data_IF_615049629304
#
_entry.id   IF_615049629304
#
_cell.length_a   1.000
_cell.length_b   1.000
_cell.length_c   1.000
_cell.angle_alpha   90.00
_cell.angle_beta   90.00
_cell.angle_gamma   90.00
#
_symmetry.space_group_name_H-M   'P 1'
#
loop_
_entity.id
_entity.type
_entity.pdbx_description
1 polymer ?
#
# COMPACT_ATOMS: atom_id res chain seq x y z
N UNK A 1 33.03 -18.56 -2.99
CA UNK A 1 31.00 -18.57 -2.45
C UNK A 1 31.26 -17.22 -2.41
N UNK A 2 30.27 -16.12 -2.92
CA UNK A 2 30.30 -14.68 -2.77
C UNK A 2 29.53 -14.67 -1.85
N UNK A 3 29.35 -13.76 -0.32
CA UNK A 3 28.45 -13.93 0.50
C UNK A 3 27.61 -13.08 0.10
N UNK A 4 25.97 -13.22 0.47
CA UNK A 4 24.87 -12.51 -0.29
C UNK A 4 25.07 -11.40 0.68
N UNK A 5 24.77 -10.15 -0.45
CA UNK A 5 24.51 -8.84 -0.42
C UNK A 5 23.85 -9.14 1.17
N UNK A 6 24.24 -7.63 1.61
CA UNK A 6 23.27 -7.34 2.69
C UNK A 6 21.68 -6.92 2.35
N UNK A 7 21.06 -7.01 2.80
CA UNK A 7 19.00 -6.95 2.64
C UNK A 7 19.13 -5.63 2.92
N UNK A 8 19.45 -4.63 2.30
CA UNK A 8 18.91 -3.44 2.32
C UNK A 8 17.71 -3.14 2.69
N UNK A 9 16.73 -3.03 3.40
CA UNK A 9 15.50 -2.65 3.46
C UNK A 9 14.99 -1.48 1.83
N UNK A 10 14.34 -2.10 0.77
CA UNK A 10 13.75 -1.22 -0.16
C UNK A 10 12.98 -0.39 0.53
N UNK A 11 13.62 0.85 0.64
CA UNK A 11 12.59 1.75 1.24
C UNK A 11 11.89 2.30 -0.20
N UNK A 12 10.49 2.31 -0.29
CA UNK A 12 9.63 2.54 -1.09
C UNK A 12 9.72 3.57 -1.99
N UNK A 13 10.32 3.66 -2.81
CA UNK A 13 10.69 4.92 -3.19
C UNK A 13 9.72 5.57 -3.70
N UNK A 14 8.66 7.22 -3.76
CA UNK A 14 7.70 8.00 -4.05
C UNK A 14 7.41 7.62 -5.41
N UNK A 15 8.43 7.52 -6.11
CA UNK A 15 8.39 7.67 -7.70
C UNK A 15 9.36 6.60 -7.89
N UNK A 16 8.85 6.25 -9.33
CA UNK A 16 9.34 4.99 -10.15
C UNK A 16 11.02 5.73 -11.02
N UNK A 17 11.84 5.60 -10.45
CA UNK A 17 13.15 5.98 -11.15
C UNK A 17 13.46 6.57 -12.24
N UNK A 18 13.76 8.12 -12.79
CA UNK A 18 13.23 8.56 -13.79
C UNK A 18 13.91 7.69 -15.35
N UNK A 19 14.86 6.88 -15.06
CA UNK A 19 15.55 6.05 -15.90
C UNK A 19 14.17 5.03 -16.32
N UNK A 20 13.95 4.26 -15.37
CA UNK A 20 12.62 3.30 -15.17
C UNK A 20 11.07 4.00 -15.52
N UNK A 21 10.86 4.93 -15.25
CA UNK A 21 9.79 5.84 -15.57
C UNK A 21 9.80 6.08 -17.48
N UNK A 22 10.70 6.78 -18.00
CA UNK A 22 11.35 6.99 -19.57
C UNK A 22 11.01 5.52 -20.28
N UNK A 23 11.60 4.21 -19.71
CA UNK A 23 11.46 3.35 -20.63
C UNK A 23 9.75 2.78 -20.29
N UNK A 24 9.07 2.77 -19.56
CA UNK A 24 8.23 2.68 -19.00
C UNK A 24 7.07 3.11 -20.02
N UNK A 25 7.40 4.52 -20.09
CA UNK A 25 6.75 5.27 -21.57
C UNK A 25 7.04 5.15 -23.15
N UNK A 26 8.31 4.71 -22.89
CA UNK A 26 9.06 4.10 -24.12
C UNK A 26 8.58 3.09 -24.73
N UNK A 27 8.36 1.78 -23.58
CA UNK A 27 8.02 0.36 -24.06
C UNK A 27 6.65 1.07 -24.28
N UNK A 28 5.46 1.27 -23.79
CA UNK A 28 4.24 1.58 -24.22
C UNK A 28 3.90 2.13 -25.12
N UNK A 29 4.71 2.98 -25.86
CA UNK A 29 5.21 3.90 -27.25
C UNK A 29 5.45 3.03 -28.61
N UNK A 30 5.65 2.03 -27.95
CA UNK A 30 7.27 0.90 -29.02
C UNK A 30 5.52 0.77 -30.19
N UNK A 31 4.27 0.23 -29.48
CA UNK A 31 3.70 -0.33 -30.93
C UNK A 31 2.67 1.15 -31.89
N UNK A 32 2.81 2.22 -31.46
CA UNK A 32 2.74 3.47 -32.18
C UNK A 32 3.87 3.47 -32.63
N UNK A 33 5.05 4.05 -32.30
CA UNK A 33 6.75 4.02 -32.89
C UNK A 33 6.39 3.26 -34.01
N UNK A 34 6.43 1.91 -33.99
CA UNK A 34 6.57 0.96 -35.06
C UNK A 34 5.33 0.78 -35.98
N UNK A 35 4.90 1.37 -35.76
CA UNK A 35 3.54 1.54 -36.67
C UNK A 35 2.84 0.10 -36.51
N UNK A 36 2.92 -0.50 -35.38
CA UNK A 36 2.01 -1.89 -35.31
C UNK A 36 2.75 -3.01 -35.06
N UNK A 37 4.03 -2.79 -35.70
CA UNK A 37 4.50 -3.96 -36.28
C UNK A 37 5.82 -4.78 -34.44
N UNK A 38 5.79 -3.82 -33.84
CA UNK A 38 6.77 -3.88 -32.61
C UNK A 38 5.83 -4.65 -31.52
N UNK A 39 4.59 -5.05 -31.73
CA UNK A 39 3.10 -4.91 -30.73
C UNK A 39 3.06 -6.35 -30.79
N UNK A 40 2.84 -7.25 -31.40
CA UNK A 40 3.31 -8.87 -30.80
C UNK A 40 4.43 -8.82 -29.86
N UNK A 41 5.33 -8.43 -30.22
CA UNK A 41 6.60 -8.61 -29.30
C UNK A 41 7.27 -7.94 -28.29
N UNK A 42 6.48 -6.41 -28.18
CA UNK A 42 5.85 -5.83 -26.95
C UNK A 42 5.55 -6.92 -25.70
N UNK A 43 4.23 -7.19 -25.86
CA UNK A 43 3.19 -8.14 -25.41
C UNK A 43 3.63 -9.44 -24.91
N UNK A 44 4.41 -10.39 -26.12
CA UNK A 44 5.32 -11.18 -26.15
C UNK A 44 6.32 -11.62 -24.92
N UNK A 45 7.50 -10.30 -24.85
CA UNK A 45 8.43 -10.59 -23.96
C UNK A 45 7.80 -10.02 -22.69
N UNK A 46 6.89 -9.17 -22.60
CA UNK A 46 6.15 -9.07 -20.56
C UNK A 46 5.35 -10.08 -20.64
N UNK A 47 4.76 -11.65 -20.91
CA UNK A 47 4.16 -12.69 -20.76
C UNK A 47 4.60 -13.25 -20.32
N UNK A 48 6.17 -13.57 -21.35
CA UNK A 48 7.01 -14.69 -20.34
C UNK A 48 7.52 -14.46 -19.25
N UNK A 49 8.01 -12.62 -19.39
CA UNK A 49 8.06 -12.06 -17.71
C UNK A 49 7.28 -12.20 -16.66
N UNK A 50 6.11 -12.37 -16.66
CA UNK A 50 4.91 -12.23 -15.72
C UNK A 50 4.33 -12.99 -15.46
N UNK A 51 3.98 -13.84 -16.53
CA UNK A 51 3.09 -15.31 -16.95
C UNK A 51 2.01 -14.81 -16.45
N UNK A 52 1.27 -14.00 -17.03
CA UNK A 52 0.01 -13.44 -16.65
C UNK A 52 -1.05 -14.21 -17.75
N UNK A 53 -2.34 -14.72 -17.39
CA UNK A 53 -3.32 -15.47 -18.51
C UNK A 53 -3.69 -14.36 -19.27
N UNK A 54 -3.74 -13.01 -18.78
CA UNK A 54 -4.43 -11.90 -19.59
C UNK A 54 -3.35 -11.63 -20.76
N UNK A 55 -1.94 -11.05 -20.24
CA UNK A 55 -0.96 -10.46 -21.23
C UNK A 55 -0.88 -11.91 -22.36
N UNK A 56 -0.70 -13.48 -21.91
CA UNK A 56 -0.60 -14.81 -23.42
C UNK A 56 -1.78 -14.36 -23.79
N UNK A 57 -3.42 -13.89 -23.70
CA UNK A 57 -4.15 -14.44 -24.25
C UNK A 57 -4.10 -13.24 -25.32
N UNK A 58 -3.59 -11.37 -24.85
CA UNK A 58 -3.59 -10.59 -25.63
C UNK A 58 -2.40 -10.60 -26.47
N UNK A 59 -0.83 -11.48 -26.03
CA UNK A 59 -0.28 -11.79 -27.15
C UNK A 59 -0.47 -12.91 -28.59
N UNK A 60 -1.20 -13.76 -27.76
CA UNK A 60 -2.02 -14.48 -29.10
C UNK A 60 -2.72 -13.79 -29.73
N UNK A 61 -3.67 -12.98 -29.24
CA UNK A 61 -4.77 -12.26 -30.17
C UNK A 61 -4.06 -11.35 -30.87
N UNK A 62 -2.78 -10.70 -30.78
CA UNK A 62 -1.72 -9.69 -31.32
C UNK A 62 -1.24 -10.10 -32.50
N UNK A 63 -0.79 -11.35 -32.21
CA UNK A 63 0.17 -12.29 -33.19
C UNK A 63 -0.81 -13.26 -34.32
N UNK A 64 -2.26 -13.19 -34.00
CA UNK A 64 -3.17 -13.62 -34.53
C UNK A 64 -3.24 -12.00 -35.57
N UNK A 65 -3.41 -11.18 -35.70
CA UNK A 65 -4.15 -10.03 -35.98
C UNK A 65 -2.57 -9.84 -37.02
N UNK A 66 -1.29 -9.41 -36.52
CA UNK A 66 -0.29 -9.53 -37.35
C UNK A 66 -0.16 -10.61 -38.37
N UNK A 67 0.19 -11.83 -37.87
CA UNK A 67 0.21 -13.09 -39.16
C UNK A 67 -1.06 -12.95 -40.10
N UNK A 68 -2.26 -12.60 -40.01
CA UNK A 68 -2.90 -11.90 -40.79
C UNK A 68 -3.04 -11.01 -42.03
N UNK A 69 -2.34 -10.19 -41.51
CA UNK A 69 -1.40 -8.67 -41.96
C UNK A 69 -0.21 -9.14 -42.45
N UNK A 70 0.44 -10.19 -42.52
CA UNK A 70 1.59 -10.97 -42.98
C UNK A 70 1.04 -11.67 -44.33
N UNK A 71 0.38 -12.32 -44.07
CA UNK A 71 -0.33 -13.42 -44.97
C UNK A 71 -1.34 -12.49 -46.21
N UNK A 72 -1.56 -11.04 -45.75
CA UNK A 72 -2.57 -10.24 -46.88
C UNK A 72 -1.39 -9.70 -47.59
N UNK A 73 -0.30 -9.41 -47.25
CA UNK A 73 0.69 -8.48 -47.67
C UNK A 73 1.12 -8.64 -48.94
N UNK A 74 1.08 -9.96 -49.70
CA UNK A 74 1.39 -10.32 -51.52
C UNK A 74 -0.11 -9.84 -52.18
N UNK A 75 -1.29 -9.50 -51.48
CA UNK A 75 -2.76 -9.22 -51.94
C UNK A 75 -2.39 -7.78 -52.53
N UNK A 76 -1.59 -6.75 -52.37
CA UNK A 76 -2.11 -5.70 -52.21
C UNK A 76 -1.29 -5.19 -53.80
N UNK A 77 -2.33 -4.43 -54.90
CA UNK A 77 -2.43 -4.22 -56.14
C UNK A 77 -2.77 -5.77 -56.49
N UNK A 78 -2.81 -6.83 -56.08
CA UNK A 78 -3.56 -7.90 -56.50
C UNK A 78 -5.06 -7.84 -56.59
N UNK A 79 -5.32 -7.58 -55.56
CA UNK A 79 -6.76 -8.09 -54.83
C UNK A 79 -7.27 -6.59 -54.14
N UNK A 80 -8.94 -6.32 -54.70
CA UNK A 80 -9.35 -5.07 -54.69
C UNK A 80 -9.62 -5.00 -52.97
N UNK A 81 -9.21 -4.00 -52.45
CA UNK A 81 -9.75 -4.00 -50.83
C UNK A 81 -8.42 -4.53 -50.25
N UNK A 82 -7.24 -5.35 -50.43
CA UNK A 82 -6.24 -5.60 -49.53
C UNK A 82 -5.80 -4.69 -48.84
N UNK A 83 -5.46 -3.49 -48.87
CA UNK A 83 -4.72 -2.29 -49.17
C UNK A 83 -5.66 -1.63 -48.00
N UNK A 84 -6.77 -1.45 -48.01
CA UNK A 84 -7.88 -0.86 -47.18
C UNK A 84 -7.74 -1.74 -45.62
N UNK A 85 -7.69 -3.27 -45.98
CA UNK A 85 -8.00 -3.99 -44.46
C UNK A 85 -6.47 -4.20 -44.21
N UNK A 86 -5.32 -4.27 -44.53
CA UNK A 86 -4.22 -4.35 -44.26
C UNK A 86 -3.85 -2.59 -43.58
N UNK A 87 -4.35 -1.35 -43.87
CA UNK A 87 -4.49 -0.42 -43.14
C UNK A 87 -5.02 -0.73 -42.08
N UNK A 88 -6.68 -0.95 -42.15
CA UNK A 88 -6.84 -0.98 -40.53
C UNK A 88 -6.16 -2.07 -39.89
N UNK A 89 -5.61 -2.98 -40.02
CA UNK A 89 -5.33 -4.34 -39.14
C UNK A 89 -4.07 -3.10 -38.85
N UNK A 90 -2.73 -3.04 -39.43
CA UNK A 90 -1.94 -1.80 -38.97
C UNK A 90 -2.55 -0.72 -37.84
N UNK A 91 -3.87 0.22 -38.56
CA UNK A 91 -4.24 0.91 -37.44
C UNK A 91 -4.76 0.23 -36.33
N UNK A 92 -4.64 -0.75 -36.19
CA UNK A 92 -5.80 -1.67 -34.84
C UNK A 92 -4.59 -2.09 -33.88
N UNK A 93 -3.09 -2.68 -34.52
CA UNK A 93 -1.98 -3.21 -33.80
C UNK A 93 -1.01 -1.60 -33.26
N UNK A 94 -1.14 -0.57 -34.11
CA UNK A 94 -0.75 0.75 -33.70
C UNK A 94 -1.40 1.55 -32.69
N UNK A 95 -2.35 1.84 -32.70
CA UNK A 95 -3.51 2.49 -32.08
C UNK A 95 -3.92 1.74 -30.49
N UNK A 96 -4.68 0.14 -31.16
CA UNK A 96 -5.14 -0.15 -29.68
C UNK A 96 -4.17 -0.69 -29.13
N UNK A 97 -2.92 -1.47 -29.69
CA UNK A 97 -1.88 -1.69 -29.25
C UNK A 97 -1.03 -0.69 -28.23
N UNK A 98 -1.12 0.24 -28.94
CA UNK A 98 -0.49 1.50 -27.45
C UNK A 98 -1.32 1.48 -26.95
N UNK A 99 -2.69 1.67 -26.87
CA UNK A 99 -3.66 2.58 -25.71
C UNK A 99 -3.54 1.12 -24.95
N UNK A 100 -3.45 -0.26 -25.36
CA UNK A 100 -3.47 -1.39 -24.38
C UNK A 100 -2.06 -1.26 -23.39
N UNK A 101 -0.90 -1.41 -24.36
CA UNK A 101 -0.09 -1.30 -23.49
C UNK A 101 0.18 0.22 -22.17
N UNK A 102 -0.08 0.98 -22.21
CA UNK A 102 -0.55 2.61 -21.47
C UNK A 102 -1.52 2.41 -20.50
N UNK A 103 -2.71 1.33 -20.98
CA UNK A 103 -3.57 0.66 -19.60
C UNK A 103 -2.85 -0.35 -18.78
N UNK A 104 -1.68 -1.19 -19.31
CA UNK A 104 -0.89 -2.23 -18.69
C UNK A 104 -0.01 -1.82 -18.01
N UNK A 105 0.50 -0.70 -18.12
CA UNK A 105 1.70 -0.22 -17.68
C UNK A 105 2.45 -0.05 -16.47
N UNK A 106 1.15 0.72 -15.80
CA UNK A 106 1.29 0.58 -14.10
C UNK A 106 1.76 -1.30 -13.82
N UNK A 107 0.70 -2.01 -14.57
CA UNK A 107 0.82 -3.62 -13.78
C UNK A 107 2.37 -4.13 -13.99
N UNK A 108 2.88 -3.67 -15.27
CA UNK A 108 4.39 -4.24 -15.52
C UNK A 108 5.16 -3.70 -15.26
N UNK A 109 5.21 -2.23 -14.79
CA UNK A 109 6.38 -1.41 -13.98
C UNK A 109 6.11 -1.10 -12.58
N UNK A 110 5.08 -1.35 -11.92
CA UNK A 110 5.13 -0.87 -10.76
C UNK A 110 3.81 -2.08 -10.19
N UNK A 111 4.18 -3.54 -10.56
CA UNK A 111 3.86 -4.82 -9.66
C UNK A 111 3.02 -3.79 -8.22
N UNK A 112 3.76 -3.35 -7.69
CA UNK A 112 3.49 -3.68 -5.78
C UNK A 112 2.20 -2.53 -5.80
N UNK A 113 2.39 -1.02 -6.76
CA UNK A 113 1.59 0.14 -6.62
C UNK A 113 2.33 1.02 -5.88
N UNK A 114 3.31 1.01 -5.34
CA UNK A 114 4.28 1.58 -4.27
C UNK A 114 4.76 2.92 -5.11
N UNK A 115 5.08 3.07 -5.93
CA UNK A 115 5.33 4.55 -6.73
C UNK A 115 4.51 5.37 -6.91
N UNK A 116 3.46 5.13 -6.60
CA UNK A 116 2.16 6.73 -6.01
C UNK A 116 1.75 6.32 -4.65
N UNK A 117 2.64 6.31 -3.95
CA UNK A 117 2.43 5.90 -2.35
C UNK A 117 3.42 7.37 -1.79
N UNK A 118 2.57 8.63 -1.89
CA UNK A 118 3.82 9.82 -1.29
C UNK A 118 3.99 9.00 0.32
N UNK A 119 5.23 8.20 0.40
CA UNK A 119 6.00 8.20 1.64
C UNK A 119 6.17 9.52 2.35
N UNK A 120 6.70 10.31 2.09
CA UNK A 120 6.64 11.86 2.64
C UNK A 120 5.38 12.24 3.63
N UNK A 121 4.47 12.58 2.85
CA UNK A 121 2.95 12.23 3.71
C UNK A 121 2.79 11.55 4.30
N UNK A 122 2.72 10.09 4.08
CA UNK A 122 2.91 8.61 5.29
C UNK A 122 3.11 9.36 6.32
N UNK A 123 4.72 9.77 6.41
CA UNK A 123 6.01 9.86 7.59
C UNK A 123 5.44 11.10 8.49
N UNK A 124 4.93 11.87 7.66
CA UNK A 124 4.42 13.32 8.13
C UNK A 124 3.02 12.86 8.66
N UNK A 125 2.02 12.44 8.23
CA UNK A 125 1.13 11.86 9.03
C UNK A 125 1.36 11.01 10.20
N UNK A 126 1.97 10.18 11.10
CA UNK A 126 2.64 9.26 11.45
C UNK A 126 3.17 10.51 12.51
N UNK A 127 4.24 10.90 12.55
CA UNK A 127 4.79 12.12 13.17
C UNK A 127 3.66 13.39 13.84
N UNK A 128 2.93 13.40 13.39
CA UNK A 128 1.83 14.64 13.68
C UNK A 128 1.22 13.47 14.89
N UNK A 129 0.73 12.23 14.09
CA UNK A 129 -0.22 11.35 15.25
C UNK A 129 0.75 11.37 16.86
N UNK A 130 2.13 11.00 16.25
CA UNK A 130 3.19 11.05 17.57
C UNK A 130 3.15 12.09 18.69
N UNK A 131 3.19 13.11 17.44
CA UNK A 131 3.14 14.63 18.47
C UNK A 131 1.77 14.89 19.22
N UNK A 132 0.58 14.47 18.57
CA UNK A 132 -0.84 14.65 19.43
C UNK A 132 -0.73 13.65 20.49
N UNK A 133 -0.21 12.41 20.80
CA UNK A 133 0.37 11.55 21.31
C UNK A 133 0.46 12.46 22.73
N UNK A 134 1.73 13.05 22.15
CA UNK A 134 2.75 13.43 23.34
C UNK A 134 1.95 14.69 24.41
N UNK A 135 1.49 15.59 23.55
CA UNK A 135 0.87 16.76 23.79
C UNK A 135 -0.54 16.33 24.97
N UNK A 136 -1.39 15.07 24.01
CA UNK A 136 -2.10 14.50 24.93
C UNK A 136 -1.66 13.83 26.17
N UNK A 137 -1.00 13.58 26.53
CA UNK A 137 0.14 13.11 27.80
C UNK A 137 0.48 13.88 28.81
N UNK A 138 0.79 14.98 27.99
CA UNK A 138 1.26 15.57 28.90
C UNK A 138 0.09 16.78 29.28
N UNK A 139 -0.49 16.82 28.13
CA UNK A 139 -2.15 17.60 28.95
C UNK A 139 -2.79 16.80 30.53
N UNK A 140 -2.63 15.37 30.26
CA UNK A 140 -3.31 14.77 31.03
C UNK A 140 -2.50 14.39 32.17
N UNK A 141 -0.91 14.96 32.12
CA UNK A 141 0.00 14.68 33.30
C UNK A 141 -0.40 16.09 34.14
N UNK A 142 -0.22 17.49 33.41
CA UNK A 142 -0.56 18.37 33.52
C UNK A 142 -2.42 18.69 34.44
N UNK A 143 -3.57 18.42 34.18
CA UNK A 143 -4.63 18.45 34.23
C UNK A 143 -5.81 17.19 34.13
N UNK A 144 -5.79 16.56 34.70
CA UNK A 144 -6.33 15.33 34.59
C UNK A 144 -7.56 15.61 34.95
N UNK A 145 -8.42 16.73 35.54
CA UNK A 145 -9.64 16.67 35.52
C UNK A 145 -10.28 17.17 34.00
N UNK A 146 -9.31 18.24 33.04
CA UNK A 146 -9.67 18.17 31.93
C UNK A 146 -9.31 17.22 31.01
N UNK A 147 -8.24 16.41 30.95
CA UNK A 147 -8.38 15.13 30.44
C UNK A 147 -9.58 14.08 30.61
N UNK A 148 -10.40 13.96 31.47
CA UNK A 148 -11.26 13.51 31.15
C UNK A 148 -12.47 13.96 30.58
N UNK A 149 -12.58 14.85 30.40
CA UNK A 149 -13.60 16.49 30.45
C UNK A 149 -13.69 16.21 28.47
N UNK A 150 -12.07 16.14 28.24
CA UNK A 150 -11.97 15.98 26.60
C UNK A 150 -11.82 14.45 25.82
N UNK A 151 -12.33 13.60 27.15
CA UNK A 151 -11.95 12.49 26.69
C UNK A 151 -11.20 11.55 26.21
N UNK A 152 -9.76 12.41 26.50
CA UNK A 152 -8.75 11.77 26.37
C UNK A 152 -8.53 10.02 26.22
N UNK A 153 -7.96 9.59 25.43
CA UNK A 153 -7.94 7.82 25.45
C UNK A 153 -8.91 7.09 25.63
N UNK A 154 -10.09 7.40 25.42
CA UNK A 154 -11.68 7.25 25.36
C UNK A 154 -12.35 6.96 24.09
N UNK A 155 -11.81 5.79 23.23
CA UNK A 155 -12.19 5.61 21.79
C UNK A 155 -13.34 5.36 21.84
N UNK A 156 -13.96 4.90 22.79
CA UNK A 156 -15.21 4.78 23.29
C UNK A 156 -16.77 5.88 22.94
N UNK A 157 -15.95 6.69 23.47
CA UNK A 157 -16.92 7.75 23.69
C UNK A 157 -16.49 8.70 22.26
N UNK A 158 -18.04 9.36 21.81
CA UNK A 158 -17.61 10.48 20.95
C UNK A 158 -16.67 11.58 21.98
N UNK A 159 -15.88 11.93 21.04
CA UNK A 159 -14.58 12.42 21.68
C UNK A 159 -14.63 13.86 20.33
N UNK A 160 -14.59 15.04 21.32
CA UNK A 160 -13.87 16.41 20.43
C UNK A 160 -11.99 16.57 19.95
N UNK A 161 -11.72 16.01 20.68
CA UNK A 161 -10.23 16.09 21.20
C UNK A 161 -9.32 15.04 20.28
N UNK A 162 -8.04 15.20 19.28
CA UNK A 162 -7.55 14.15 18.77
C UNK A 162 -6.79 14.03 19.82
N UNK A 163 -6.59 13.19 20.16
CA UNK A 163 -5.36 12.19 21.53
C UNK A 163 -4.38 11.96 20.72
N UNK A 164 -4.39 11.12 19.39
CA UNK A 164 -3.26 10.65 18.39
C UNK A 164 -3.41 9.24 19.03
N UNK A 165 -4.84 8.75 19.16
CA UNK A 165 -5.00 7.33 19.19
C UNK A 165 -4.47 6.83 20.66
N UNK A 166 -4.55 7.46 21.34
CA UNK A 166 -4.32 7.17 22.62
C UNK A 166 -5.65 6.31 23.16
N UNK A 167 -5.19 5.12 24.37
CA UNK A 167 -6.12 4.34 25.34
C UNK A 167 -5.83 4.55 26.98
N UNK A 168 -7.18 5.30 27.48
CA UNK A 168 -7.02 5.58 28.98
C UNK A 168 -7.15 3.59 29.26
N UNK A 169 -6.12 3.52 29.84
CA UNK A 169 -5.96 2.23 30.86
C UNK A 169 -7.14 1.99 31.79
N UNK A 170 -6.76 3.28 32.35
CA UNK A 170 -7.54 2.93 34.18
C UNK A 170 -9.40 3.29 33.32
N UNK A 171 -9.79 3.86 32.58
CA UNK A 171 -11.01 4.00 32.46
C UNK A 171 -11.92 3.48 31.24
N UNK A 172 -10.75 3.29 29.81
CA UNK A 172 -11.48 2.29 28.97
C UNK A 172 -12.19 1.21 28.91
N UNK A 173 -13.38 0.94 28.55
CA UNK A 173 -13.50 -0.89 28.80
C UNK A 173 -12.96 -1.83 27.95
N UNK A 174 -12.78 -2.84 28.40
CA UNK A 174 -12.12 -3.80 27.59
C UNK A 174 -12.40 -4.00 26.33
N UNK A 175 -13.09 -3.61 25.25
CA UNK A 175 -13.30 -3.66 24.34
C UNK A 175 -12.17 -2.76 23.58
N UNK A 176 -12.19 -1.40 24.26
CA UNK A 176 -11.53 -0.32 23.66
C UNK A 176 -10.15 -0.56 23.91
N UNK A 177 -9.61 -1.11 24.98
CA UNK A 177 -8.03 -1.95 25.47
C UNK A 177 -7.59 -2.75 24.30
N UNK A 178 -8.29 -3.44 23.30
CA UNK A 178 -8.06 -4.47 22.58
C UNK A 178 -7.16 -3.67 21.38
N UNK A 179 -7.73 -2.22 21.23
CA UNK A 179 -6.94 -1.45 20.46
C UNK A 179 -5.35 -0.91 20.90
N UNK A 180 -4.59 -1.30 21.76
CA UNK A 180 -3.33 -1.37 22.10
C UNK A 180 -2.89 -2.37 21.44
N UNK A 181 -1.39 -1.98 21.01
CA UNK A 181 -0.53 -3.23 20.23
C UNK A 181 -1.06 -4.53 20.99
N UNK A 182 -1.15 -5.59 20.63
CA UNK A 182 -1.04 -6.87 20.73
C UNK A 182 -1.69 -7.13 22.54
N UNK A 183 -2.72 -6.75 21.98
CA UNK A 183 -3.68 -6.86 23.27
C UNK A 183 -5.03 -7.38 22.62
N UNK A 184 -5.04 -8.87 23.34
CA UNK A 184 -6.24 -9.47 22.78
C UNK A 184 -7.41 -9.18 23.75
N UNK A 185 -8.05 -9.82 23.86
CA UNK A 185 -9.78 -9.59 24.13
C UNK A 185 -9.76 -10.24 25.54
N UNK A 186 -9.09 -11.89 26.11
CA UNK A 186 -9.12 -12.18 27.07
C UNK A 186 -8.03 -11.58 28.01
N UNK A 187 -6.80 -10.69 27.32
CA UNK A 187 -5.71 -9.58 28.08
C UNK A 187 -6.66 -8.29 28.50
N UNK A 188 -7.42 -7.94 27.77
CA UNK A 188 -8.09 -6.63 27.83
C UNK A 188 -8.91 -7.05 29.14
N UNK A 189 -9.96 -7.99 29.20
CA UNK A 189 -10.38 -8.20 30.35
C UNK A 189 -9.90 -9.26 31.45
N UNK A 190 -8.84 -9.28 31.53
CA UNK A 190 -7.74 -9.20 32.69
C UNK A 190 -7.29 -8.06 33.28
N UNK A 191 -6.88 -7.21 32.54
CA UNK A 191 -6.53 -5.65 32.91
C UNK A 191 -7.84 -5.13 33.66
N UNK A 192 -9.00 -5.19 33.02
CA UNK A 192 -10.22 -5.04 33.56
C UNK A 192 -10.62 -5.32 34.81
N UNK A 193 -10.44 -6.74 35.07
CA UNK A 193 -10.09 -7.15 36.37
C UNK A 193 -9.51 -6.58 37.45
N UNK A 194 -8.32 -6.86 36.76
CA UNK A 194 -7.02 -6.13 37.56
C UNK A 194 -6.75 -4.74 37.98
N UNK A 195 -7.10 -3.79 37.58
CA UNK A 195 -7.30 -2.60 37.73
C UNK A 195 -8.16 -2.30 38.72
N UNK A 196 -9.73 -2.78 38.67
CA UNK A 196 -10.53 -3.03 39.77
C UNK A 196 -9.77 -3.40 41.18
N UNK A 197 -9.23 -4.54 41.71
CA UNK A 197 -8.32 -4.86 42.26
C UNK A 197 -7.37 -3.68 42.78
N UNK A 198 -6.41 -3.41 41.89
CA UNK A 198 -5.33 -2.42 42.41
C UNK A 198 -5.56 -1.02 42.26
N UNK A 199 -6.64 -0.75 42.32
CA UNK A 199 -7.29 0.39 42.21
C UNK A 199 -6.39 1.60 40.92
N UNK A 200 -6.27 1.24 40.05
CA UNK A 200 -5.75 1.56 38.69
C UNK A 200 -4.15 1.31 38.93
N UNK A 201 -3.71 1.53 37.31
CA UNK A 201 -1.85 1.71 36.88
C UNK A 201 -1.59 3.34 36.74
N UNK A 202 -0.43 3.44 37.33
CA UNK A 202 0.49 4.62 36.77
C UNK A 202 1.08 4.39 35.36
N UNK A 203 1.63 3.36 35.10
CA UNK A 203 2.21 3.35 33.93
C UNK A 203 2.50 1.86 33.56
N UNK A 204 2.88 1.81 31.67
CA UNK A 204 2.87 0.90 31.50
C UNK A 204 3.62 -0.71 32.16
N UNK A 205 5.00 -0.23 32.22
CA UNK A 205 5.88 -1.29 33.41
C UNK A 205 4.71 -1.99 34.62
N UNK A 206 4.30 -0.86 35.50
CA UNK A 206 3.16 -1.54 36.54
C UNK A 206 2.08 -2.47 35.76
N UNK A 207 1.25 -1.70 34.49
CA UNK A 207 0.18 -2.64 33.89
C UNK A 207 0.97 -4.02 33.73
N UNK A 208 2.01 -3.88 32.93
CA UNK A 208 2.70 -5.29 32.77
C UNK A 208 2.93 -6.16 33.63
N UNK A 209 3.50 -5.50 35.08
CA UNK A 209 4.00 -6.64 35.77
C UNK A 209 2.31 -7.00 36.58
N UNK A 210 1.63 -6.39 36.89
CA UNK A 210 0.31 -6.72 37.73
C UNK A 210 -0.77 -7.37 36.93
N UNK A 211 -1.00 -7.10 35.47
CA UNK A 211 -1.97 -7.60 34.28
C UNK A 211 -1.15 -8.44 33.50
N UNK A 212 0.18 -9.00 34.49
CA UNK A 212 0.80 -9.93 33.80
C UNK A 212 1.18 -10.05 31.99
N UNK A 213 1.60 -8.83 31.19
CA UNK A 213 1.58 -9.28 30.24
C UNK A 213 2.92 -9.42 29.62
N UNK A 214 3.01 -9.91 28.53
CA UNK A 214 4.34 -10.05 27.97
C UNK A 214 5.06 -9.12 28.28
N UNK A 215 6.38 -9.24 28.45
CA UNK A 215 7.49 -8.03 28.51
C UNK A 215 7.97 -7.18 27.19
N UNK A 216 7.68 -8.21 26.21
CA UNK A 216 8.07 -7.52 24.84
C UNK A 216 6.48 -6.23 24.46
N UNK A 217 5.31 -6.81 24.70
CA UNK A 217 4.78 -5.65 24.87
C UNK A 217 4.33 -4.28 25.49
N UNK A 218 5.35 -4.82 26.01
CA UNK A 218 5.42 -2.95 27.29
C UNK A 218 5.79 -2.11 26.90
N UNK A 219 6.52 -1.73 25.51
CA UNK A 219 7.13 -0.79 24.94
C UNK A 219 6.03 -0.18 23.85
N UNK A 220 5.14 -1.24 23.46
CA UNK A 220 4.27 -0.90 22.20
C UNK A 220 2.93 -0.14 22.92
N UNK A 221 2.65 -0.91 24.11
CA UNK A 221 1.56 -0.42 25.06
C UNK A 221 1.87 0.82 25.67
N UNK A 222 3.17 1.37 25.85
CA UNK A 222 3.47 2.22 26.49
C UNK A 222 3.02 3.66 25.22
N UNK A 223 4.18 3.33 23.86
CA UNK A 223 3.21 3.98 22.74
C UNK A 223 2.10 4.55 22.59
N UNK A 224 0.96 3.78 23.26
CA UNK A 224 -0.78 4.11 22.94
C UNK A 224 -1.32 4.53 24.33
N UNK A 225 -0.66 3.91 25.68
CA UNK A 225 -0.89 4.24 26.83
C UNK A 225 -1.30 5.34 27.32
N UNK A 226 -1.87 5.94 27.78
CA UNK A 226 -2.40 6.85 28.84
C UNK A 226 -3.28 6.00 29.82
N UNK A 227 -2.39 7.06 31.22
CA UNK A 227 -2.78 6.79 32.80
C UNK A 227 -2.97 7.89 33.67
N UNK A 228 -5.03 7.75 33.31
CA UNK A 228 -5.39 8.93 34.05
C UNK A 228 -5.63 8.46 35.37
N UNK A 229 -5.75 9.47 36.29
CA UNK A 229 -6.45 9.03 37.75
C UNK A 229 -8.06 9.84 38.08
#
# INVERSE_FOLDING_TARGET
MNAPAPYEPRVPSDSMPPGRAALSVTWAALPFLTLGYATPFTFAAVALWRRSLHLLVSTAAYLGVFALMLYMLPGIGREDGTERTVGILLFVLAVVGCAHSFIIRRRVFDPHGLSGVDNEAVVERVKRQRLLRDKARELAREDPGLAKELRIGRPDLPRQYNDGGLVDVNHAPAEALTLLPGITPELAGRIERVRAEAGGFVSAEELSAVAGLPPSLTGEVADYAVFIR
#
